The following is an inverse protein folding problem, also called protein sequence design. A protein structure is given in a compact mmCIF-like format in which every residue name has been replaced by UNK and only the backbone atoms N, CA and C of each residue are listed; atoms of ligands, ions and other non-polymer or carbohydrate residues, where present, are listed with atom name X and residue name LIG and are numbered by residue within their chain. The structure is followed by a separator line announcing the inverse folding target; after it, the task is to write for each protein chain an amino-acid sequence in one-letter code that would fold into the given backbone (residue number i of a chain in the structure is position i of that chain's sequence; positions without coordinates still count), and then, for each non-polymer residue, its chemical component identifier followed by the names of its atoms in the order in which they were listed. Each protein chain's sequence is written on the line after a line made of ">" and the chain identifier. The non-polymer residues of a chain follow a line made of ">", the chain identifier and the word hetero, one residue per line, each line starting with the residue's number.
data_IF_708912417133
#
_entry.id   IF_708912417133
#
_cell.length_a   1.000
_cell.length_b   1.000
_cell.length_c   1.000
_cell.angle_alpha   90.00
_cell.angle_beta   90.00
_cell.angle_gamma   90.00
#
_symmetry.space_group_name_H-M   'P 1'
#
loop_
_entity.id
_entity.type
_entity.pdbx_description
1 polymer ?
#
# COMPACT_ATOMS: atom_id res chain seq x y z
N UNK A 1 8.28 60.87 -7.11
CA UNK A 1 8.07 59.53 -6.89
C UNK A 1 6.63 59.83 -5.74
N UNK A 2 5.42 59.79 -6.22
CA UNK A 2 4.45 59.75 -6.03
C UNK A 2 3.60 58.62 -4.79
N UNK A 3 4.17 58.20 -3.81
CA UNK A 3 3.58 56.74 -3.15
C UNK A 3 2.22 57.12 -3.26
N UNK A 4 1.40 56.26 -4.05
CA UNK A 4 0.17 56.18 -3.60
C UNK A 4 -0.17 55.12 -2.93
N UNK A 5 -0.96 55.75 -1.70
CA UNK A 5 -1.96 55.70 -0.73
C UNK A 5 -2.63 54.50 -0.90
N UNK A 6 -2.19 53.15 -0.52
CA UNK A 6 -3.21 52.32 -0.61
C UNK A 6 -4.25 52.48 0.70
N UNK A 7 -5.37 51.87 0.17
CA UNK A 7 -6.12 51.98 1.53
C UNK A 7 -6.19 50.51 1.83
N UNK A 8 -6.02 50.73 3.49
CA UNK A 8 -5.74 49.96 4.22
C UNK A 8 -7.21 48.76 4.36
N UNK A 9 -8.35 49.30 3.95
CA UNK A 9 -9.38 48.62 3.55
C UNK A 9 -8.90 47.50 2.29
N UNK A 10 -8.68 47.94 1.10
CA UNK A 10 -8.26 47.43 -0.16
C UNK A 10 -7.14 46.41 0.27
N UNK A 11 -6.35 46.37 1.26
CA UNK A 11 -4.94 45.48 1.69
C UNK A 11 -5.43 44.55 2.47
N UNK A 12 -7.02 44.70 3.46
CA UNK A 12 -7.37 43.82 4.19
C UNK A 12 -7.80 42.68 3.44
N UNK A 13 -9.00 43.60 2.64
CA UNK A 13 -9.73 42.65 1.59
C UNK A 13 -8.61 41.99 0.37
N UNK A 14 -7.74 42.11 -0.01
CA UNK A 14 -6.63 41.24 -0.50
C UNK A 14 -6.27 39.90 0.86
N UNK A 15 -6.01 40.41 1.32
CA UNK A 15 -5.73 39.84 2.84
C UNK A 15 -6.79 38.56 2.87
N UNK A 16 -7.85 38.85 2.67
CA UNK A 16 -9.17 38.20 2.89
C UNK A 16 -8.79 37.26 1.66
N UNK A 17 -8.96 37.41 0.86
CA UNK A 17 -8.68 36.62 -0.72
C UNK A 17 -7.84 36.12 -0.66
N UNK A 18 -6.81 36.19 -0.14
CA UNK A 18 -5.68 35.36 -0.29
C UNK A 18 -5.68 34.41 0.45
N UNK A 19 -6.11 34.48 2.25
CA UNK A 19 -6.20 33.68 3.24
C UNK A 19 -7.28 32.79 2.67
N UNK A 20 -8.33 33.01 1.98
CA UNK A 20 -9.59 31.96 1.28
C UNK A 20 -8.61 30.73 0.31
N UNK A 21 -8.17 31.50 -0.83
CA UNK A 21 -7.09 30.59 -1.45
C UNK A 21 -6.26 29.79 -0.89
N UNK A 22 -5.51 30.29 0.26
CA UNK A 22 -4.98 29.18 1.13
C UNK A 22 -5.34 28.71 1.64
N UNK A 23 -6.40 28.10 2.19
CA UNK A 23 -7.26 27.56 3.23
C UNK A 23 -7.62 26.49 2.12
N UNK A 24 -8.15 26.51 0.74
CA UNK A 24 -8.62 26.20 -0.11
C UNK A 24 -7.74 25.10 -0.36
N UNK A 25 -6.39 25.69 -1.10
CA UNK A 25 -5.09 24.83 -1.09
C UNK A 25 -4.95 23.89 -0.23
N UNK A 26 -4.77 24.46 0.98
CA UNK A 26 -4.02 23.31 1.88
C UNK A 26 -5.04 22.42 2.45
N UNK A 27 -6.48 22.56 2.37
CA UNK A 27 -7.32 21.41 2.26
C UNK A 27 -7.62 20.70 1.14
N UNK A 28 -7.40 20.76 0.01
CA UNK A 28 -7.64 20.20 -1.19
C UNK A 28 -6.24 19.39 -1.93
N UNK A 29 -5.22 19.38 -1.20
CA UNK A 29 -3.83 18.61 -1.68
C UNK A 29 -3.78 17.36 -0.37
N UNK A 30 -4.63 17.11 0.56
CA UNK A 30 -4.48 15.95 0.98
C UNK A 30 -5.75 15.16 1.02
N UNK A 31 -7.00 15.80 0.54
CA UNK A 31 -8.09 15.08 -0.15
C UNK A 31 -7.88 14.01 -1.29
N UNK A 32 -6.83 14.82 -2.14
CA UNK A 32 -6.70 14.66 -3.76
C UNK A 32 -5.65 12.98 -2.99
N UNK A 33 -5.12 13.34 -2.28
CA UNK A 33 -4.16 12.33 -2.09
C UNK A 33 -4.84 10.98 -0.90
N UNK A 34 -5.36 11.04 -0.53
CA UNK A 34 -6.42 10.05 0.30
C UNK A 34 -6.95 9.05 -0.82
N UNK A 35 -7.84 10.07 -1.76
CA UNK A 35 -8.80 9.55 -2.65
C UNK A 35 -7.93 8.49 -3.90
N UNK A 36 -6.41 9.59 -4.35
CA UNK A 36 -5.73 8.62 -4.90
C UNK A 36 -5.38 7.30 -4.03
N UNK A 37 -4.44 7.16 -3.32
CA UNK A 37 -4.05 6.01 -2.44
C UNK A 37 -5.18 5.29 -2.54
N UNK A 38 -6.64 5.44 -1.62
CA UNK A 38 -7.77 4.69 -1.81
C UNK A 38 -8.06 3.94 -3.00
N UNK A 39 -7.99 4.74 -3.95
CA UNK A 39 -8.14 4.08 -5.48
C UNK A 39 -7.09 3.04 -5.64
N UNK A 40 -5.90 3.57 -5.86
CA UNK A 40 -4.78 2.07 -5.77
C UNK A 40 -4.56 1.20 -4.81
N UNK A 41 -5.31 1.52 -3.20
CA UNK A 41 -4.96 0.53 -2.71
C UNK A 41 -6.32 -0.74 -3.50
N UNK A 42 -7.48 0.23 -3.42
CA UNK A 42 -8.14 -1.29 -3.93
C UNK A 42 -7.65 -1.83 -5.06
N UNK A 43 -6.88 -1.45 -5.93
CA UNK A 43 -6.16 -2.54 -7.43
C UNK A 43 -5.40 -3.43 -6.59
N UNK A 44 -4.59 -2.74 -5.50
CA UNK A 44 -3.58 -3.66 -5.02
C UNK A 44 -3.71 -4.57 -4.19
N UNK A 45 -5.27 -4.61 -3.31
CA UNK A 45 -5.74 -5.21 -2.70
C UNK A 45 -6.47 -6.76 -3.87
N UNK A 46 -7.25 -6.30 -4.58
CA UNK A 46 -7.41 -7.21 -5.26
C UNK A 46 -6.06 -8.32 -5.89
N UNK A 47 -5.31 -7.51 -6.45
CA UNK A 47 -3.91 -8.68 -6.65
C UNK A 47 -3.75 -9.22 -5.51
N UNK A 48 -3.55 -8.56 -4.38
CA UNK A 48 -2.89 -9.63 -3.15
C UNK A 48 -4.16 -10.93 -2.79
N UNK A 49 -5.24 -10.80 -2.75
CA UNK A 49 -6.45 -11.85 -2.95
C UNK A 49 -6.21 -12.83 -3.95
N UNK A 50 -5.92 -12.77 -5.32
CA UNK A 50 -5.38 -13.46 -6.18
C UNK A 50 -4.07 -14.14 -6.05
N UNK A 51 -3.32 -13.25 -5.57
CA UNK A 51 -1.78 -14.30 -5.46
C UNK A 51 -2.02 -15.39 -3.84
N UNK A 52 -3.31 -14.60 -3.16
CA UNK A 52 -3.40 -15.35 -2.14
C UNK A 52 -4.19 -16.81 -2.20
N UNK A 53 -5.37 -16.75 -3.03
CA UNK A 53 -5.97 -17.61 -3.90
C UNK A 53 -5.22 -18.60 -4.84
N UNK A 54 -4.25 -18.10 -5.20
CA UNK A 54 -3.06 -18.94 -5.92
C UNK A 54 -2.10 -19.57 -5.10
N UNK A 55 -1.85 -19.65 -3.86
CA UNK A 55 -1.10 -20.04 -2.98
C UNK A 55 -1.85 -20.76 -2.29
N UNK A 56 -3.11 -20.65 -2.00
CA UNK A 56 -4.28 -21.40 -1.21
C UNK A 56 -4.50 -22.56 -1.95
N UNK A 57 -4.26 -23.07 -3.51
CA UNK A 57 -4.42 -23.78 -4.19
C UNK A 57 -3.37 -25.05 -4.44
N UNK A 58 -2.39 -23.81 -4.28
CA UNK A 58 -0.79 -24.73 -4.06
C UNK A 58 -0.62 -25.65 -3.04
N UNK A 59 -0.90 -25.03 -1.32
CA UNK A 59 -1.40 -25.86 -0.19
C UNK A 59 -1.97 -26.37 -0.30
N UNK A 60 -3.29 -26.27 -0.67
CA UNK A 60 -4.14 -27.93 -1.01
C UNK A 60 -3.20 -29.18 -1.50
N UNK A 61 -3.07 -28.34 -2.68
CA UNK A 61 -2.37 -30.27 -3.29
C UNK A 61 -0.78 -30.43 -2.91
N UNK A 62 -0.23 -29.37 -2.27
CA UNK A 62 1.27 -30.20 -1.57
C UNK A 62 1.45 -29.82 -0.38
N UNK A 63 0.50 -29.41 0.71
CA UNK A 63 0.62 -29.08 1.63
C UNK A 63 1.19 -27.96 2.45
N UNK A 64 1.95 -27.27 1.47
CA UNK A 64 2.65 -26.12 2.24
C UNK A 64 2.59 -24.95 1.01
N UNK A 65 2.92 -23.67 1.40
CA UNK A 65 3.02 -22.83 0.51
C UNK A 65 4.21 -22.65 -0.52
N UNK A 66 4.03 -22.31 -1.55
CA UNK A 66 5.51 -22.27 -2.09
C UNK A 66 6.05 -20.80 -2.33
N UNK A 67 5.42 -19.61 -1.79
CA UNK A 67 6.51 -18.55 -1.65
C UNK A 67 7.02 -18.43 -2.97
N UNK A 68 6.83 -18.34 -4.17
CA UNK A 68 7.82 -18.33 -5.52
C UNK A 68 6.75 -18.36 -6.38
N UNK A 69 6.62 -17.07 -7.18
CA UNK A 69 6.06 -16.67 -8.57
C UNK A 69 5.98 -17.69 -9.96
N UNK A 70 7.15 -17.82 -9.82
CA UNK A 70 7.74 -18.96 -11.24
C UNK A 70 6.87 -20.53 -11.18
N UNK A 71 6.77 -20.77 -9.63
CA UNK A 71 6.07 -22.08 -9.38
C UNK A 71 4.15 -21.60 -9.39
N UNK A 72 3.77 -20.76 -9.30
CA UNK A 72 2.30 -20.16 -9.45
C UNK A 72 1.91 -20.27 -10.96
N UNK A 73 3.05 -19.33 -11.79
CA UNK A 73 2.57 -19.28 -13.13
C UNK A 73 3.07 -20.28 -13.77
N UNK A 74 4.09 -21.39 -13.46
CA UNK A 74 4.02 -22.79 -14.01
C UNK A 74 3.34 -23.77 -14.05
N UNK A 75 2.41 -23.63 -12.40
CA UNK A 75 1.21 -24.46 -12.43
C UNK A 75 0.17 -23.81 -12.46
N UNK A 76 0.01 -22.61 -13.42
CA UNK A 76 -1.13 -22.03 -13.97
C UNK A 76 -1.90 -21.45 -12.53
N UNK A 77 -1.53 -21.34 -11.67
CA UNK A 77 -2.23 -20.70 -10.47
C UNK A 77 -2.94 -18.98 -11.00
N UNK A 78 -1.45 -18.48 -11.41
CA UNK A 78 -1.30 -17.08 -11.45
C UNK A 78 -0.80 -16.50 -13.02
N UNK A 79 -1.30 -15.35 -13.66
CA UNK A 79 -0.60 -15.16 -14.33
C UNK A 79 0.51 -14.39 -14.14
N UNK A 80 1.94 -13.73 -15.14
CA UNK A 80 2.80 -13.63 -14.90
C UNK A 80 2.59 -11.49 -14.39
N UNK A 81 1.31 -11.10 -15.15
CA UNK A 81 0.74 -9.73 -14.79
C UNK A 81 0.17 -9.26 -13.68
N UNK A 82 -0.55 -10.74 -13.19
CA UNK A 82 -0.34 -10.61 -11.95
C UNK A 82 0.34 -10.94 -10.89
N UNK A 83 1.50 -10.80 -11.05
CA UNK A 83 2.84 -10.62 -9.82
C UNK A 83 3.38 -8.96 -10.04
N UNK A 84 2.65 -8.51 -11.21
CA UNK A 84 3.29 -7.07 -11.01
C UNK A 84 2.57 -5.85 -10.09
N UNK A 85 3.08 -4.99 -9.10
CA UNK A 85 2.44 -3.97 -8.42
C UNK A 85 2.04 -3.23 -9.57
N UNK A 86 0.69 -2.80 -9.26
CA UNK A 86 -0.01 -1.21 -9.95
C UNK A 86 0.65 -0.83 -9.73
N UNK A 87 0.96 0.57 -11.14
CA UNK A 87 1.56 1.79 -10.53
C UNK A 87 2.95 2.33 -10.15
N UNK A 88 3.82 0.81 -10.26
CA UNK A 88 5.15 0.57 -10.04
C UNK A 88 6.31 0.17 -10.55
N UNK A 89 6.04 0.93 -11.59
CA UNK A 89 6.76 0.42 -13.11
C UNK A 89 7.38 -1.24 -13.27
N UNK A 90 6.34 -2.12 -13.11
CA UNK A 90 7.10 -2.94 -13.12
C UNK A 90 7.54 -3.81 -11.83
N UNK A 91 7.74 -2.89 -11.11
CA UNK A 91 8.28 -3.83 -9.31
C UNK A 91 7.19 -4.90 -9.25
N UNK A 92 7.65 -5.98 -8.39
CA UNK A 92 6.59 -7.33 -8.43
C UNK A 92 6.29 -7.24 -6.87
N UNK A 93 5.12 -7.81 -6.40
CA UNK A 93 5.18 -7.81 -4.86
C UNK A 93 5.97 -8.90 -4.43
N UNK A 94 6.26 -8.29 -2.75
CA UNK A 94 6.95 -9.38 -1.87
C UNK A 94 6.32 -10.55 -1.66
N UNK A 95 6.88 -11.61 -1.41
CA UNK A 95 6.07 -13.13 -1.09
C UNK A 95 7.18 -14.26 -0.67
N UNK A 96 6.93 -14.45 0.40
CA UNK A 96 7.53 -15.54 1.20
C UNK A 96 7.06 -16.37 1.71
N UNK A 97 7.15 -17.65 1.94
CA UNK A 97 6.81 -18.68 2.77
C UNK A 97 7.67 -19.73 3.54
N UNK A 98 7.13 -20.08 4.97
CA UNK A 98 7.50 -21.16 5.89
C UNK A 98 6.82 -21.84 6.52
N UNK A 99 7.56 -22.79 7.00
CA UNK A 99 6.52 -23.74 8.02
C UNK A 99 7.11 -23.27 9.21
N UNK A 100 6.30 -23.23 10.11
CA UNK A 100 6.55 -23.11 11.87
C UNK A 100 6.45 -24.45 12.12
N UNK A 101 6.82 -25.09 13.36
CA UNK A 101 6.62 -26.42 14.41
C UNK A 101 5.94 -25.67 15.35
N UNK A 102 4.60 -25.61 15.55
CA UNK A 102 3.73 -25.63 16.76
C UNK A 102 4.21 -26.39 18.46
N UNK A 103 3.87 -25.88 19.34
CA UNK A 103 3.88 -26.84 20.42
C UNK A 103 4.02 -28.38 20.71
N UNK A 104 2.59 -28.28 19.72
CA UNK A 104 2.25 -29.48 19.92
C UNK A 104 2.59 -30.61 18.49
N UNK A 105 3.94 -30.34 18.54
CA UNK A 105 4.34 -30.64 16.97
C UNK A 105 3.65 -30.68 15.16
N UNK A 106 3.01 -30.30 15.44
CA UNK A 106 1.86 -29.77 14.26
C UNK A 106 2.86 -28.64 13.49
N UNK A 107 3.15 -29.20 12.52
CA UNK A 107 3.83 -28.28 11.26
C UNK A 107 2.31 -27.35 10.89
N UNK A 108 2.86 -25.97 10.56
CA UNK A 108 2.19 -25.07 9.88
C UNK A 108 2.50 -24.43 8.70
N UNK A 109 2.38 -24.48 7.59
CA UNK A 109 2.63 -23.44 6.69
C UNK A 109 2.28 -22.57 6.64
N UNK A 110 2.98 -21.33 6.58
CA UNK A 110 2.37 -19.62 6.80
C UNK A 110 3.24 -19.13 5.44
N UNK A 111 2.70 -17.99 4.69
CA UNK A 111 3.05 -17.09 4.00
C UNK A 111 2.64 -15.88 4.34
N UNK A 112 3.51 -14.57 3.66
CA UNK A 112 3.31 -13.14 3.72
C UNK A 112 3.57 -12.74 2.02
N UNK A 113 2.42 -12.08 1.51
CA UNK A 113 2.29 -11.12 0.73
C UNK A 113 2.34 -9.68 0.76
N UNK A 114 3.18 -8.52 0.01
CA UNK A 114 2.94 -7.48 0.43
C UNK A 114 3.09 -6.29 -1.22
N UNK A 115 2.79 -5.04 -0.80
CA UNK A 115 3.76 -3.90 -1.60
C UNK A 115 3.64 -3.07 -0.49
N UNK A 116 4.67 -1.76 -0.53
CA UNK A 116 4.61 -0.97 -0.06
C UNK A 116 4.24 0.28 -0.12
N UNK A 117 3.88 1.21 0.20
CA UNK A 117 3.13 2.59 -0.10
C UNK A 117 4.59 2.95 -0.94
N UNK A 118 5.19 2.67 -1.12
CA UNK A 118 6.47 3.43 -2.16
C UNK A 118 6.71 2.96 -3.44
N UNK A 119 5.92 2.04 -3.64
CA UNK A 119 5.82 1.01 -4.41
C UNK A 119 4.45 1.45 -5.46
N UNK A 120 3.23 0.99 -4.72
CA UNK A 120 2.09 1.59 -5.45
C UNK A 120 1.38 2.47 -5.48
N UNK A 121 2.28 3.93 -4.57
CA UNK A 121 2.08 5.26 -4.52
C UNK A 121 2.46 5.95 -5.78
N UNK A 122 3.82 5.43 -5.89
CA UNK A 122 4.70 5.83 -7.01
C UNK A 122 4.10 6.96 -7.72
N UNK A 123 4.77 8.33 -7.94
CA UNK A 123 4.29 9.40 -8.72
C UNK A 123 3.33 10.47 -7.93
N UNK A 124 2.96 9.83 -7.01
CA UNK A 124 1.85 10.75 -6.19
C UNK A 124 2.80 11.72 -5.23
N UNK A 125 2.41 12.75 -4.20
CA UNK A 125 3.14 13.43 -3.57
C UNK A 125 4.39 12.42 -2.36
N UNK A 126 5.59 12.67 -2.61
CA UNK A 126 6.65 12.10 -2.35
C UNK A 126 6.56 12.67 -0.39
N UNK A 127 6.21 13.38 -0.37
CA UNK A 127 6.25 14.31 1.24
C UNK A 127 5.01 13.29 2.11
N UNK A 128 3.75 13.22 1.29
CA UNK A 128 2.58 12.63 1.69
C UNK A 128 2.48 10.89 1.38
N UNK A 129 3.57 10.39 0.99
CA UNK A 129 3.71 8.98 1.02
C UNK A 129 4.94 8.65 1.92
N UNK A 130 5.70 9.40 2.12
CA UNK A 130 6.66 9.50 3.54
C UNK A 130 6.41 9.63 4.69
N UNK A 131 5.20 10.54 5.20
CA UNK A 131 4.16 10.55 6.15
C UNK A 131 3.51 9.55 6.55
N UNK A 132 2.84 8.76 5.58
CA UNK A 132 2.01 7.94 5.27
C UNK A 132 2.68 6.37 6.24
N UNK A 133 3.91 6.25 5.43
CA UNK A 133 5.22 5.26 5.53
C UNK A 133 5.73 5.70 6.99
N UNK A 134 5.93 6.36 7.25
CA UNK A 134 6.50 6.80 8.62
C UNK A 134 5.51 6.52 9.96
N UNK A 135 3.90 6.81 9.75
CA UNK A 135 3.02 6.77 10.56
C UNK A 135 2.98 5.39 10.63
N UNK A 136 2.90 4.37 9.73
CA UNK A 136 2.52 2.89 9.74
C UNK A 136 3.91 2.22 10.80
N UNK A 137 5.21 2.71 10.17
CA UNK A 137 6.29 2.03 10.66
C UNK A 137 6.18 2.25 12.13
N UNK A 138 5.92 3.25 12.35
CA UNK A 138 6.38 3.68 14.06
C UNK A 138 5.04 3.45 14.95
N UNK A 139 3.67 3.31 14.17
CA UNK A 139 2.79 2.17 14.73
C UNK A 139 2.76 1.01 15.10
N UNK A 140 4.32 0.21 14.48
CA UNK A 140 4.74 -0.98 14.63
C UNK A 140 3.90 -1.90 13.24
N UNK A 141 3.35 -1.14 12.68
CA UNK A 141 2.53 -1.41 11.55
C UNK A 141 3.78 -1.76 10.10
N UNK A 142 2.68 -2.51 8.92
CA UNK A 142 3.77 -3.06 7.75
C UNK A 142 3.37 -1.43 7.34
N UNK A 143 4.15 -0.98 6.26
CA UNK A 143 4.45 0.11 5.60
C UNK A 143 3.37 0.23 3.96
N UNK A 144 2.43 -0.17 4.13
CA UNK A 144 1.59 -0.80 3.30
C UNK A 144 0.60 -1.84 2.76
N UNK A 145 0.25 -2.50 1.91
CA UNK A 145 -0.73 -3.58 2.35
C UNK A 145 -0.12 -4.87 2.04
N UNK A 146 -0.52 -5.78 3.00
CA UNK A 146 0.27 -7.13 3.24
C UNK A 146 -1.03 -8.04 3.72
N UNK A 147 -0.92 -9.38 3.27
CA UNK A 147 -1.84 -10.96 3.42
C UNK A 147 -0.86 -11.61 4.21
N UNK A 148 -1.09 -12.67 5.41
CA UNK A 148 -0.59 -13.30 5.78
C UNK A 148 0.88 -12.84 6.49
N UNK A 149 1.10 -14.37 7.63
CA UNK A 149 2.50 -13.38 8.18
C UNK A 149 3.38 -14.79 8.45
N UNK A 150 4.83 -14.49 8.05
CA UNK A 150 5.55 -15.67 8.66
C UNK A 150 6.44 -15.82 9.53
N UNK A 151 6.11 -15.32 10.87
CA UNK A 151 6.39 -15.71 11.76
C UNK A 151 5.04 -16.05 12.55
N UNK A 152 3.78 -15.59 12.52
CA UNK A 152 2.64 -16.40 13.18
C UNK A 152 1.59 -16.72 12.50
N UNK A 153 0.97 -18.16 12.78
CA UNK A 153 -0.35 -18.15 11.92
C UNK A 153 -1.60 -17.40 12.31
N UNK A 154 -1.92 -16.52 11.37
CA UNK A 154 -2.86 -15.95 11.29
C UNK A 154 -4.01 -16.09 10.44
N UNK A 155 -3.81 -17.31 9.65
CA UNK A 155 -5.01 -17.66 8.82
C UNK A 155 -5.04 -16.56 7.67
N UNK A 156 -4.00 -16.32 7.14
CA UNK A 156 -3.54 -15.51 5.53
C UNK A 156 -4.11 -13.96 6.11
N UNK A 157 -4.91 -13.66 7.35
CA UNK A 157 -5.44 -11.96 7.45
C UNK A 157 -4.39 -11.30 6.68
N UNK A 158 -5.31 -10.02 6.28
CA UNK A 158 -5.05 -8.77 5.78
C UNK A 158 -4.60 -8.06 6.78
N UNK A 159 -3.74 -7.21 6.73
CA UNK A 159 -3.59 -5.79 7.19
C UNK A 159 -4.54 -4.46 7.16
N UNK A 160 -5.56 -5.00 6.14
CA UNK A 160 -7.17 -3.69 6.04
C UNK A 160 -8.34 -4.36 6.42
#
# INVERSE_FOLDING_TARGET
>A
MKLRKINNNAILGACVIIMMLLCALSISQPLIFEKQMANREAEVKEKLMLIRSAEERYRAKYGVYTGDFDVLIKAKYLKAEDTLIPYSDGRKFSLAATTIIHKSGKQIPLMECGATYEDYLDGLNEEAIQQVTEKASDAGNFPGLKIGDITKDNDNASNW
#
